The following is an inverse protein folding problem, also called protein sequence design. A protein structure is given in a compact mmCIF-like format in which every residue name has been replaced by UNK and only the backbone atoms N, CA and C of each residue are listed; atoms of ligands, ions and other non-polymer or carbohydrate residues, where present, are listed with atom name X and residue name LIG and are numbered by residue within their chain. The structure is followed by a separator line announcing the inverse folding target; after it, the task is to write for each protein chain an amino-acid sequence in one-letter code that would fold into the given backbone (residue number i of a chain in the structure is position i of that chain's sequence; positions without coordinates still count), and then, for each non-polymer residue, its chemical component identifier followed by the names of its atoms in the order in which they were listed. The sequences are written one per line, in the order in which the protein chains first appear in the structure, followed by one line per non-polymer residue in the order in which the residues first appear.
data_IF_494483664014
#
_entry.id   IF_494483664014
#
_cell.length_a   1.000
_cell.length_b   1.000
_cell.length_c   1.000
_cell.angle_alpha   90.00
_cell.angle_beta   90.00
_cell.angle_gamma   90.00
#
_symmetry.space_group_name_H-M   'P 1'
#
loop_
_entity.id
_entity.type
_entity.pdbx_description
1 polymer ?
#
# COMPACT_ATOMS: atom_id res chain seq x y z
N UNK A 1 7.86 9.49 7.06
CA UNK A 1 7.73 8.12 5.81
C UNK A 1 7.20 8.83 4.39
N UNK A 2 7.66 8.26 3.37
CA UNK A 2 7.27 8.95 2.05
C UNK A 2 5.93 8.38 1.95
N UNK A 3 4.77 8.74 1.04
CA UNK A 3 3.89 8.46 1.03
C UNK A 3 4.04 6.96 -0.03
N UNK A 4 4.69 6.77 -1.14
CA UNK A 4 5.01 6.11 -1.43
C UNK A 4 5.63 4.78 -1.09
N UNK A 5 6.23 4.75 -0.07
CA UNK A 5 6.99 3.69 1.22
C UNK A 5 5.68 3.33 1.76
N UNK A 6 5.00 3.75 2.38
CA UNK A 6 3.46 4.20 3.47
C UNK A 6 2.12 3.23 2.69
N UNK A 7 2.31 3.67 1.01
CA UNK A 7 1.52 3.20 0.29
C UNK A 7 1.65 1.63 -0.32
N UNK A 8 3.20 1.61 0.00
CA UNK A 8 3.86 -0.43 -0.37
C UNK A 8 3.77 -1.00 0.70
N UNK A 9 4.29 -0.17 1.93
CA UNK A 9 3.92 -1.35 3.08
C UNK A 9 2.41 -1.32 3.69
N UNK A 10 1.50 -0.62 3.35
CA UNK A 10 -0.22 -0.94 3.79
C UNK A 10 -0.42 -2.05 3.40
N UNK A 11 -0.46 -1.81 1.57
CA UNK A 11 -0.46 -2.55 0.91
C UNK A 11 0.45 -4.21 0.84
N UNK A 12 1.31 -4.51 1.27
CA UNK A 12 2.22 -5.84 2.00
C UNK A 12 1.30 -5.98 2.75
N UNK A 13 1.21 -5.29 4.02
CA UNK A 13 0.61 -5.82 5.14
C UNK A 13 -0.92 -6.63 5.11
N UNK A 14 -1.33 -5.76 4.39
CA UNK A 14 -3.17 -6.28 4.01
C UNK A 14 -3.20 -7.31 2.72
N UNK A 15 -2.17 -7.25 1.72
CA UNK A 15 -2.19 -8.66 1.10
C UNK A 15 -1.64 -10.14 1.85
N UNK A 16 -0.62 -9.70 2.81
CA UNK A 16 -0.44 -10.50 3.98
C UNK A 16 -1.56 -11.20 4.94
N UNK A 17 -2.83 -10.59 5.05
CA UNK A 17 -3.41 -10.75 6.12
C UNK A 17 -2.99 -10.28 7.50
N UNK A 18 -2.35 -9.70 7.50
CA UNK A 18 -2.11 -8.95 8.39
C UNK A 18 -2.92 -7.40 9.12
N UNK A 19 -4.03 -7.72 9.53
CA UNK A 19 -5.41 -6.98 9.45
C UNK A 19 -5.17 -5.97 10.69
N UNK A 20 -4.59 -6.43 12.04
CA UNK A 20 -4.67 -6.06 13.16
C UNK A 20 -3.07 -4.99 12.85
N UNK A 21 -2.48 -5.31 12.10
CA UNK A 21 -1.09 -4.51 12.00
C UNK A 21 -1.30 -3.65 11.25
N UNK A 22 -1.73 -3.57 10.05
CA UNK A 22 -2.44 -2.62 8.83
C UNK A 22 -2.78 -1.54 10.17
N UNK A 23 -3.85 -1.61 10.87
CA UNK A 23 -4.87 -0.64 11.64
C UNK A 23 -3.37 -0.07 12.45
N UNK A 24 -2.59 -0.65 13.24
CA UNK A 24 -1.29 -0.24 13.80
C UNK A 24 -0.51 0.70 12.72
N UNK A 25 -0.07 0.59 11.91
CA UNK A 25 0.25 1.36 10.73
C UNK A 25 -0.32 2.41 10.41
N UNK A 26 -1.77 2.49 10.00
CA UNK A 26 -2.83 3.76 9.62
C UNK A 26 -2.67 4.61 10.66
N UNK A 27 -2.45 4.01 11.94
CA UNK A 27 -3.03 4.92 13.40
C UNK A 27 -1.51 5.55 13.27
N UNK A 28 -0.85 5.57 13.19
CA UNK A 28 0.82 5.71 13.64
C UNK A 28 1.37 6.59 12.67
N UNK A 29 1.12 6.15 11.09
CA UNK A 29 1.65 7.42 9.81
C UNK A 29 0.54 7.68 9.43
N UNK A 30 -0.91 7.64 9.49
CA UNK A 30 -2.08 8.64 8.40
C UNK A 30 -1.53 10.21 9.02
N UNK A 31 -1.44 10.42 10.06
CA UNK A 31 -1.27 11.74 10.43
C UNK A 31 -0.11 12.36 9.87
N UNK A 32 0.75 11.76 8.96
CA UNK A 32 2.21 12.47 8.38
C UNK A 32 1.48 13.19 7.39
N UNK A 33 0.59 12.25 6.74
CA UNK A 33 -0.33 12.68 5.25
C UNK A 33 -1.18 13.82 5.26
N UNK A 34 -1.76 14.47 6.01
CA UNK A 34 -2.12 15.53 6.09
C UNK A 34 -2.29 16.34 4.67
N UNK A 35 -0.80 17.01 4.31
CA UNK A 35 -1.26 17.77 3.21
C UNK A 35 -1.64 17.68 1.68
N UNK A 36 -1.37 15.78 2.06
CA UNK A 36 -1.96 14.63 0.77
C UNK A 36 -3.62 14.89 0.63
N UNK A 37 -3.84 14.45 1.98
CA UNK A 37 -5.10 14.70 2.16
C UNK A 37 -6.09 15.60 2.22
N UNK A 38 -5.55 17.43 2.53
CA UNK A 38 -6.50 18.69 2.08
C UNK A 38 -6.52 18.52 0.73
N UNK A 39 -5.16 18.48 -0.09
CA UNK A 39 -5.42 18.47 -1.92
C UNK A 39 -6.25 17.70 -2.19
N UNK A 40 -6.76 16.31 -1.44
CA UNK A 40 -7.54 15.21 -2.09
C UNK A 40 -9.19 15.77 -1.71
N UNK A 41 -8.97 16.25 -0.91
CA UNK A 41 -10.26 17.31 -0.05
C UNK A 41 -10.81 17.95 -1.32
N UNK A 42 -9.57 19.14 -1.47
CA UNK A 42 -9.97 20.30 -2.16
C UNK A 42 -10.42 19.70 -4.18
N UNK A 43 -9.53 18.98 -3.59
CA UNK A 43 -9.99 18.43 -5.50
C UNK A 43 -11.30 17.38 -5.83
N UNK A 44 -11.99 16.95 -4.83
CA UNK A 44 -13.47 16.21 -4.53
C UNK A 44 -14.01 17.15 -4.45
N UNK A 45 -14.28 18.66 -4.01
CA UNK A 45 -15.07 20.12 -3.87
C UNK A 45 -14.92 21.25 -5.39
N UNK A 46 -14.15 20.96 -6.00
CA UNK A 46 -14.08 21.56 -7.05
C UNK A 46 -14.27 20.41 -8.12
N UNK A 47 -14.91 19.47 -8.12
CA UNK A 47 -15.64 18.72 -8.97
C UNK A 47 -14.99 17.47 -9.83
N UNK A 48 -13.77 17.31 -9.03
CA UNK A 48 -12.60 16.53 -9.63
C UNK A 48 -13.25 15.06 -9.45
N UNK A 49 -13.12 14.29 -10.78
CA UNK A 49 -13.34 12.92 -10.22
C UNK A 49 -12.21 12.18 -9.94
N UNK A 50 -12.25 11.78 -8.67
CA UNK A 50 -11.53 10.47 -8.18
C UNK A 50 -11.57 9.33 -9.10
N UNK A 51 -10.64 9.10 -9.87
CA UNK A 51 -10.79 7.86 -10.58
C UNK A 51 -11.01 6.71 -10.13
N UNK A 52 -10.91 5.50 -11.08
CA UNK A 52 -11.34 4.08 -10.28
C UNK A 52 -10.11 3.82 -9.80
N UNK A 53 -9.63 4.33 -8.47
CA UNK A 53 -8.40 3.86 -7.61
C UNK A 53 -8.42 1.96 -7.44
N UNK A 54 -7.20 1.90 -7.84
CA UNK A 54 -6.60 0.16 -7.47
C UNK A 54 -7.01 -0.51 -8.80
N UNK A 55 -7.86 -0.52 -9.87
CA UNK A 55 -7.77 -1.05 -11.00
C UNK A 55 -7.38 -0.91 -12.08
N UNK A 56 -6.64 -0.28 -12.21
CA UNK A 56 -5.92 0.27 -13.75
C UNK A 56 -4.90 -0.39 -13.76
N UNK A 57 -4.54 -0.89 -14.71
CA UNK A 57 -3.58 -2.34 -15.33
C UNK A 57 -2.07 -1.66 -14.84
N UNK A 58 -1.44 -0.29 -14.62
CA UNK A 58 -0.81 -0.06 -14.16
C UNK A 58 0.04 0.02 -12.81
N UNK A 59 -1.32 0.21 -11.80
CA UNK A 59 -1.32 -0.46 -10.33
C UNK A 59 -1.62 -1.97 -10.11
N UNK A 60 -1.99 -2.45 -10.82
CA UNK A 60 -1.60 -4.15 -11.01
C UNK A 60 -0.02 -4.76 -11.04
N UNK A 61 0.42 -4.00 -12.15
CA UNK A 61 1.68 -4.14 -12.24
C UNK A 61 2.42 -3.53 -11.31
N UNK A 62 2.35 -2.80 -10.99
CA UNK A 62 2.89 -2.22 -9.35
C UNK A 62 2.50 -2.56 -8.41
N UNK A 63 1.94 -3.62 -7.78
CA UNK A 63 1.35 -4.57 -6.74
C UNK A 63 2.44 -5.86 -7.41
N UNK A 64 2.07 -5.86 -8.51
CA UNK A 64 3.00 -7.47 -8.63
C UNK A 64 4.31 -6.98 -8.63
N UNK A 65 4.93 -5.75 -8.90
CA UNK A 65 6.33 -6.12 -8.41
C UNK A 65 6.90 -5.39 -7.04
N UNK A 66 5.74 -5.22 -6.63
CA UNK A 66 6.18 -4.72 -5.04
C UNK A 66 6.29 -6.21 -4.68
N UNK A 67 5.08 -7.32 -4.79
CA UNK A 67 5.17 -8.88 -3.72
C UNK A 67 6.37 -9.48 -4.40
N UNK A 68 6.90 -9.08 -5.94
CA UNK A 68 8.39 -10.05 -6.30
C UNK A 68 9.34 -9.15 -5.90
N UNK A 69 9.56 -7.86 -5.54
CA UNK A 69 10.77 -7.18 -4.59
C UNK A 69 10.78 -8.08 -3.30
N UNK A 70 9.45 -7.93 -2.24
CA UNK A 70 9.24 -8.78 -1.04
C UNK A 70 9.67 -9.74 -0.96
N UNK A 71 9.25 -11.20 -1.69
CA UNK A 71 9.89 -12.15 -1.79
C UNK A 71 11.12 -12.27 -2.01
N UNK A 72 11.86 -11.19 -2.91
CA UNK A 72 13.02 -11.48 -3.64
C UNK A 72 14.49 -11.01 -2.10
N UNK A 73 13.94 -9.98 -1.46
CA UNK A 73 14.80 -9.82 -0.61
C UNK A 73 14.20 -10.36 0.73
N UNK A 74 13.73 -11.22 1.21
CA UNK A 74 13.61 -11.91 2.13
C UNK A 74 14.26 -12.54 2.68
N UNK A 75 14.21 -13.31 3.87
CA UNK A 75 15.42 -14.19 4.37
C UNK A 75 14.74 -15.29 3.68
N UNK A 76 15.44 -16.30 3.57
CA UNK A 76 15.35 -17.78 3.34
C UNK A 76 14.41 -18.66 3.63
N UNK A 77 14.50 -18.32 5.52
CA UNK A 77 12.96 -19.04 5.78
C UNK A 77 11.50 -18.47 5.68
N UNK A 78 11.90 -17.17 5.47
CA UNK A 78 10.51 -16.36 5.07
C UNK A 78 9.84 -16.41 3.98
N UNK A 79 10.87 -16.90 2.56
CA UNK A 79 10.74 -16.91 1.92
C UNK A 79 9.63 -18.02 1.11
N UNK A 80 10.07 -19.46 1.62
CA UNK A 80 9.27 -20.44 1.63
C UNK A 80 7.67 -20.53 2.32
N UNK A 81 7.96 -19.59 3.17
CA UNK A 81 6.57 -19.11 4.21
C UNK A 81 5.69 -18.44 3.08
N UNK A 82 6.00 -17.40 2.51
CA UNK A 82 5.67 -16.48 1.66
C UNK A 82 5.23 -17.09 -0.10
N UNK A 83 5.73 -18.02 -0.35
CA UNK A 83 5.72 -18.65 -1.21
C UNK A 83 4.02 -19.88 -1.02
N UNK A 84 4.30 -20.11 -0.05
CA UNK A 84 2.65 -20.75 0.18
C UNK A 84 1.79 -20.17 0.45
N UNK A 85 1.24 -18.98 0.62
CA UNK A 85 0.32 -18.32 0.87
C UNK A 85 -0.01 -17.33 -0.78
N UNK A 86 0.41 -17.61 -1.82
CA UNK A 86 0.47 -16.90 -3.05
C UNK A 86 -0.19 -17.91 -4.00
#
# INVERSE_FOLDING_TARGET
MPLADFDRLTYLIYHFGFKEYHIKVWMEFAGEFKKEWDCLEALQEMGGCVGNIGNTESEISLHKMWMQNFCKNAPKESREWIQKLN
#
